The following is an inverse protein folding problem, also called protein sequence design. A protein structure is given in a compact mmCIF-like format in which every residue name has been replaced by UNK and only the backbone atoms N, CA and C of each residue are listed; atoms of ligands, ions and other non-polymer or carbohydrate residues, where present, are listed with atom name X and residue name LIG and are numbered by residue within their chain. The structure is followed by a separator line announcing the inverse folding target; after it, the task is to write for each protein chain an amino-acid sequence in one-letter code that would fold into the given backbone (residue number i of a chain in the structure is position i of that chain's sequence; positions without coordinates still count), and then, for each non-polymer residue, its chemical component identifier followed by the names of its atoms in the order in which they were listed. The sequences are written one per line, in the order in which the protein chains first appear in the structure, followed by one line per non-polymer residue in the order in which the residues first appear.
data_IF_670521016623
#
_entry.id   IF_670521016623
#
_cell.length_a   1.000
_cell.length_b   1.000
_cell.length_c   1.000
_cell.angle_alpha   90.00
_cell.angle_beta   90.00
_cell.angle_gamma   90.00
#
_symmetry.space_group_name_H-M   'P 1'
#
loop_
_entity.id
_entity.type
_entity.pdbx_description
1 polymer ?
#
# COMPACT_ATOMS: atom_id res chain seq x y z
N UNK A 1 -11.21 -16.83 0.18
CA UNK A 1 -10.65 -16.76 2.09
C UNK A 1 -8.92 -16.23 1.86
N UNK A 2 -8.33 -15.11 0.50
CA UNK A 2 -7.17 -14.85 0.97
C UNK A 2 -6.56 -13.52 0.58
N UNK A 3 -7.92 -12.36 0.64
CA UNK A 3 -7.33 -11.35 0.30
C UNK A 3 -7.07 -10.31 1.67
N UNK A 4 -7.09 -11.20 3.09
CA UNK A 4 -6.82 -10.52 4.44
C UNK A 4 -5.46 -10.62 4.55
N UNK A 5 -4.49 -11.30 4.20
CA UNK A 5 -3.70 -11.33 5.17
C UNK A 5 -2.36 -10.76 4.47
N UNK A 6 -2.15 -11.24 2.99
CA UNK A 6 -1.06 -9.57 2.16
C UNK A 6 -0.78 -8.70 2.96
N UNK A 7 -1.53 -7.83 3.44
CA UNK A 7 -1.24 -6.44 3.58
C UNK A 7 -0.80 -6.09 5.08
N UNK A 8 -0.84 -7.37 5.62
CA UNK A 8 -0.33 -7.27 7.47
C UNK A 8 0.74 -6.86 7.68
N UNK A 9 1.64 -5.90 8.30
CA UNK A 9 2.53 -5.23 8.65
C UNK A 9 3.41 -6.08 9.42
N UNK A 10 2.91 -6.97 9.77
CA UNK A 10 3.24 -8.02 10.95
C UNK A 10 3.93 -9.34 10.08
N UNK A 11 3.38 -9.31 8.50
CA UNK A 11 3.90 -10.39 8.17
C UNK A 11 5.26 -10.06 7.19
N UNK A 12 6.52 -10.67 8.01
CA UNK A 12 8.25 -10.36 7.11
C UNK A 12 7.65 -11.22 6.30
N UNK A 13 7.32 -10.79 4.76
CA UNK A 13 7.44 -11.32 3.74
C UNK A 13 8.48 -10.98 2.91
N UNK A 14 10.06 -11.45 3.45
CA UNK A 14 11.24 -10.45 2.96
C UNK A 14 11.54 -10.23 1.12
N UNK A 15 11.40 -9.38 1.16
CA UNK A 15 12.69 -8.80 -0.01
C UNK A 15 12.42 -9.21 -1.57
N UNK A 16 12.13 -10.45 -2.15
CA UNK A 16 11.99 -11.34 -3.16
C UNK A 16 10.51 -11.36 -4.05
N UNK A 17 9.67 -10.45 -4.23
CA UNK A 17 8.60 -10.84 -5.40
C UNK A 17 7.41 -10.06 -5.14
N UNK A 18 7.35 -8.93 -4.30
CA UNK A 18 6.15 -8.17 -3.58
C UNK A 18 5.47 -7.74 -4.96
N UNK A 19 6.15 -6.80 -5.97
CA UNK A 19 5.49 -6.40 -6.84
C UNK A 19 4.55 -7.05 -8.04
N UNK A 20 5.13 -8.22 -8.30
CA UNK A 20 4.49 -9.63 -8.88
C UNK A 20 3.64 -10.12 -8.77
N UNK A 21 3.36 -10.15 -7.05
CA UNK A 21 2.30 -10.34 -6.34
C UNK A 21 1.42 -9.25 -6.21
N UNK A 22 1.54 -8.36 -5.82
CA UNK A 22 0.84 -7.18 -6.61
C UNK A 22 -0.23 -6.94 -7.75
N UNK A 23 0.85 -7.64 -9.01
CA UNK A 23 0.16 -7.13 -10.15
C UNK A 23 -0.58 -8.99 -10.58
N UNK A 24 -0.77 -9.87 -9.84
CA UNK A 24 -0.65 -11.06 -10.07
C UNK A 24 -2.22 -10.98 -9.13
N UNK A 25 -2.17 -9.91 -7.95
CA UNK A 25 -3.99 -10.20 -7.57
C UNK A 25 -4.97 -9.14 -8.13
N UNK A 26 -3.89 -7.88 -8.33
CA UNK A 26 -5.18 -6.80 -9.36
C UNK A 26 -5.47 -7.65 -10.32
N UNK A 27 -4.60 -8.60 -11.01
CA UNK A 27 -5.12 -9.19 -12.28
C UNK A 27 -6.41 -10.46 -11.93
N UNK A 28 -6.21 -10.87 -10.82
CA UNK A 28 -7.39 -11.46 -9.85
C UNK A 28 -8.47 -10.96 -9.48
N UNK A 29 -8.60 -9.66 -9.82
CA UNK A 29 -9.67 -8.91 -9.33
C UNK A 29 -9.59 -8.28 -7.83
N UNK A 30 -8.77 -8.48 -7.30
CA UNK A 30 -8.53 -7.93 -5.66
C UNK A 30 -8.86 -6.35 -5.59
N UNK A 31 -9.65 -6.05 -5.00
CA UNK A 31 -10.00 -4.64 -4.38
C UNK A 31 -8.43 -3.89 -4.34
N UNK A 32 -8.38 -3.16 -4.70
CA UNK A 32 -6.59 -1.92 -4.54
C UNK A 32 -7.16 -1.27 -3.42
N UNK A 33 -8.17 -1.08 -3.00
CA UNK A 33 -8.63 -0.18 -1.95
C UNK A 33 -9.11 -1.32 -0.85
N UNK A 34 -8.83 -2.54 -1.00
CA UNK A 34 -8.96 -3.37 0.44
C UNK A 34 -8.18 -2.85 1.57
N UNK A 35 -9.00 -2.32 2.67
CA UNK A 35 -8.19 -2.04 3.41
C UNK A 35 -8.58 -3.17 5.06
N UNK A 36 -7.30 -3.20 5.69
CA UNK A 36 -7.41 -4.52 6.87
C UNK A 36 -8.80 -4.16 7.98
N UNK A 37 -8.67 -5.22 8.97
CA UNK A 37 -9.73 -4.66 10.14
C UNK A 37 -9.26 -3.23 10.55
N UNK A 38 -8.16 -2.56 10.64
CA UNK A 38 -7.76 -1.71 11.20
C UNK A 38 -7.52 -0.60 10.13
N UNK A 39 -8.58 -0.56 9.00
CA UNK A 39 -8.65 0.53 8.27
C UNK A 39 -7.42 0.84 6.97
N UNK A 40 -5.98 0.11 7.56
CA UNK A 40 -4.96 0.10 7.15
C UNK A 40 -5.34 -0.57 5.07
N UNK A 41 -4.74 0.37 4.28
CA UNK A 41 -4.66 -0.11 2.71
C UNK A 41 -3.60 -0.26 2.50
N UNK A 42 -3.53 -1.11 1.47
CA UNK A 42 -2.24 -1.71 0.83
C UNK A 42 -1.35 -0.47 0.51
N UNK A 43 -1.80 0.22 -0.14
CA UNK A 43 -1.43 1.90 -0.45
C UNK A 43 -0.35 2.72 1.28
N UNK A 44 -1.09 2.29 2.22
CA UNK A 44 -0.65 3.22 3.38
C UNK A 44 0.50 2.18 3.75
N UNK A 45 0.22 0.59 3.63
CA UNK A 45 1.63 -0.45 4.48
C UNK A 45 2.65 0.15 3.24
N UNK A 46 2.41 0.04 1.85
CA UNK A 46 3.95 -0.06 0.95
C UNK A 46 3.89 1.80 1.56
N UNK A 47 3.29 2.42 1.45
CA UNK A 47 3.75 3.83 1.94
C UNK A 47 4.37 3.78 3.20
N UNK A 48 4.75 3.32 4.22
CA UNK A 48 5.18 3.31 5.26
C UNK A 48 6.78 2.84 5.57
N UNK A 49 6.14 1.50 4.59
CA UNK A 49 7.33 0.46 3.88
C UNK A 49 8.61 1.25 3.35
N UNK A 50 8.43 2.34 2.74
CA UNK A 50 9.34 2.93 1.53
C UNK A 50 9.28 1.94 0.34
N UNK A 51 8.52 1.14 -0.27
CA UNK A 51 8.56 0.51 -1.22
C UNK A 51 7.75 0.98 -2.41
N UNK A 52 8.99 2.14 -2.86
CA UNK A 52 8.36 2.60 -4.33
C UNK A 52 7.63 2.46 -5.64
N UNK A 53 8.47 1.06 -6.08
CA UNK A 53 7.76 0.39 -6.92
C UNK A 53 5.87 -0.46 -6.45
N UNK A 54 5.76 -0.60 -5.75
CA UNK A 54 4.79 -1.24 -5.29
C UNK A 54 3.75 -0.01 -4.73
N UNK A 55 3.92 0.84 -4.57
CA UNK A 55 3.27 2.51 -4.54
C UNK A 55 2.76 2.48 -5.89
N UNK A 56 3.62 2.81 -6.41
CA UNK A 56 3.87 3.15 -8.47
C UNK A 56 2.50 1.94 -9.18
N UNK A 57 2.91 0.89 -8.87
CA UNK A 57 1.93 -0.37 -8.87
C UNK A 57 0.30 -0.22 -8.56
N UNK A 58 0.11 0.38 -7.44
CA UNK A 58 -0.77 0.43 -6.91
C UNK A 58 -2.02 1.76 -7.17
N UNK A 59 -1.26 2.98 -7.38
CA UNK A 59 -1.56 3.97 -7.75
C UNK A 59 -2.18 4.09 -9.88
N UNK A 60 -1.23 3.24 -10.39
CA UNK A 60 -1.43 3.23 -11.75
C UNK A 60 -2.80 1.73 -11.72
N UNK A 61 -2.87 1.03 -10.25
CA UNK A 61 -4.80 0.40 -10.61
C UNK A 61 -5.70 1.37 -9.97
N UNK A 62 -5.39 2.49 -9.24
CA UNK A 62 -6.61 3.72 -9.04
C UNK A 62 -6.51 3.27 -7.58
N UNK A 63 -5.65 3.54 -7.14
CA UNK A 63 -5.69 3.36 -5.41
C UNK A 63 -6.22 4.48 -4.93
N UNK A 64 -6.97 4.46 -4.15
CA UNK A 64 -7.02 5.44 -3.51
C UNK A 64 -6.10 6.40 -2.04
N UNK A 65 -5.65 7.46 -2.44
CA UNK A 65 -4.56 8.10 -1.43
C UNK A 65 -4.84 8.55 -0.23
N UNK A 66 -6.29 8.56 -0.45
CA UNK A 66 -7.22 9.38 0.86
C UNK A 66 -7.70 8.46 2.02
N UNK A 67 -7.30 7.49 1.45
CA UNK A 67 -8.13 6.30 2.69
C UNK A 67 -6.92 5.90 3.92
N UNK A 68 -7.63 6.43 4.95
CA UNK A 68 -7.28 6.81 6.50
C UNK A 68 -7.49 5.92 7.29
N UNK A 69 -6.37 4.82 7.45
CA UNK A 69 -6.51 4.19 9.02
C UNK A 69 -7.84 4.35 10.04
N UNK A 70 -7.80 3.87 11.02
CA UNK A 70 -8.95 4.02 12.27
C UNK A 70 -8.31 4.44 13.21
N UNK A 71 -6.83 5.32 12.95
CA UNK A 71 -6.18 6.62 13.56
C UNK A 71 -6.33 7.45 12.66
N UNK A 72 -7.08 7.67 11.75
CA UNK A 72 -6.76 8.71 10.96
C UNK A 72 -6.08 9.35 9.68
N UNK A 73 -4.93 8.29 9.90
CA UNK A 73 -3.67 8.66 9.33
C UNK A 73 -3.82 7.89 7.51
N UNK A 74 -3.50 8.93 6.80
CA UNK A 74 -3.20 8.21 5.51
C UNK A 74 -2.36 8.01 4.95
N UNK A 75 -2.08 7.33 3.47
CA UNK A 75 -0.59 7.45 3.38
C UNK A 75 0.45 7.80 3.33
N UNK A 76 0.28 9.35 2.78
CA UNK A 76 1.04 10.33 2.69
C UNK A 76 1.64 10.90 3.91
N UNK A 77 0.58 10.68 5.41
CA UNK A 77 1.34 10.89 6.32
C UNK A 77 2.14 9.57 6.71
N UNK A 78 2.27 8.26 6.50
CA UNK A 78 2.89 7.41 7.12
C UNK A 78 3.83 7.66 6.30
N UNK A 79 4.22 7.75 4.89
CA UNK A 79 5.18 7.59 4.17
C UNK A 79 6.20 9.09 4.71
N UNK A 80 5.63 10.17 5.06
CA UNK A 80 6.12 11.22 5.32
C UNK A 80 6.74 11.56 6.78
N UNK A 81 6.48 10.54 7.47
CA UNK A 81 6.95 10.08 9.02
C UNK A 81 7.94 9.03 9.28
N UNK A 82 7.98 8.18 7.94
CA UNK A 82 8.95 7.21 8.27
C UNK A 82 10.31 7.80 6.94
N UNK A 83 10.09 8.94 6.71
CA UNK A 83 11.19 10.17 5.61
C UNK A 83 11.45 9.62 4.21
N UNK A 84 10.48 8.81 3.84
CA UNK A 84 10.35 8.17 2.28
C UNK A 84 10.22 9.34 1.41
N UNK A 85 10.86 10.03 0.94
CA UNK A 85 10.38 10.83 -0.02
C UNK A 85 10.57 10.82 -1.20
N UNK A 86 10.39 9.50 -2.09
CA UNK A 86 10.42 9.19 -3.29
C UNK A 86 8.94 8.32 -3.14
N UNK A 87 8.47 7.57 -1.80
CA UNK A 87 6.75 7.53 -1.73
C UNK A 87 6.32 9.03 -1.39
N UNK A 88 6.69 9.80 -0.98
CA UNK A 88 6.12 11.10 -0.70
C UNK A 88 5.60 11.80 -2.04
N UNK A 89 6.58 11.89 -2.57
CA UNK A 89 6.66 12.55 -4.42
C UNK A 89 5.17 11.66 -4.77
N UNK A 90 5.84 10.58 -5.03
CA UNK A 90 4.74 9.45 -6.20
C UNK A 90 3.39 9.62 -5.48
N UNK A 91 2.81 9.68 -3.98
CA UNK A 91 1.07 9.80 -3.69
C UNK A 91 1.02 11.30 -3.61
N UNK A 92 2.35 12.05 -3.75
CA UNK A 92 1.36 13.66 -4.06
C UNK A 92 1.20 14.16 -5.44
N UNK A 93 1.60 13.32 -6.48
CA UNK A 93 1.42 13.23 -7.79
C UNK A 93 0.40 12.28 -8.21
N UNK A 94 -0.25 11.66 -7.49
CA UNK A 94 -1.22 10.75 -8.13
C UNK A 94 -2.82 11.25 -7.85
#
# INVERSE_FOLDING_TARGET
MLTFLIWRPESQIFGFGLPDIVDLLLNRGAKVDLAGSDGRSALRAAAWAGHEEIVQRLLDAGANVDIQDAEGRSPLIAAAYMGHVGVVELIAQA
#
